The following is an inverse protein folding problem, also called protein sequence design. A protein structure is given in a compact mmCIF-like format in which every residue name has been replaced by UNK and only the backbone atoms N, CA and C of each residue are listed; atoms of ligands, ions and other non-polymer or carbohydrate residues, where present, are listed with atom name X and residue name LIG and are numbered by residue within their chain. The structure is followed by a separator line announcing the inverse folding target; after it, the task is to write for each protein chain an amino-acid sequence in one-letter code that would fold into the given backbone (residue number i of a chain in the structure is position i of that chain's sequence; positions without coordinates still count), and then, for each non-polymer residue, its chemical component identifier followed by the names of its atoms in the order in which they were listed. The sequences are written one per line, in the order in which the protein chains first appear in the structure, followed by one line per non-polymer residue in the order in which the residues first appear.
data_IF_000383794766
#
_entry.id   IF_000383794766
#
_cell.length_a   1.000
_cell.length_b   1.000
_cell.length_c   1.000
_cell.angle_alpha   90.00
_cell.angle_beta   90.00
_cell.angle_gamma   90.00
#
_symmetry.space_group_name_H-M   'P 1'
#
loop_
_entity.id
_entity.type
_entity.pdbx_description
1 polymer ?
#
# COMPACT_ATOMS: atom_id res chain seq x y z
N UNK A 1 -46.73 -20.38 -2.96
CA UNK A 1 -45.92 -21.62 -2.46
C UNK A 1 -44.45 -20.79 -2.13
N UNK A 2 -44.52 -20.40 -0.64
CA UNK A 2 -42.97 -20.00 -0.42
C UNK A 2 -41.79 -20.48 -1.05
N UNK A 3 -40.72 -20.24 -1.09
CA UNK A 3 -39.73 -20.64 -1.44
C UNK A 3 -38.84 -20.63 -0.11
N UNK A 4 -38.39 -22.17 0.31
CA UNK A 4 -37.42 -21.92 1.64
C UNK A 4 -36.33 -21.04 1.48
N UNK A 5 -35.97 -20.43 2.49
CA UNK A 5 -35.12 -19.29 2.87
C UNK A 5 -33.62 -20.46 2.58
N UNK A 6 -32.91 -21.52 3.06
CA UNK A 6 -32.69 -22.13 2.46
C UNK A 6 -32.21 -22.06 0.85
N UNK A 7 -33.21 -22.65 0.07
CA UNK A 7 -32.68 -22.53 -1.29
C UNK A 7 -32.69 -21.06 -1.83
N UNK A 8 -33.32 -20.05 -1.30
CA UNK A 8 -32.74 -18.76 -1.85
C UNK A 8 -31.20 -18.17 -0.78
N UNK A 9 -30.81 -18.58 -0.59
CA UNK A 9 -29.84 -18.61 0.29
C UNK A 9 -28.57 -19.26 -0.47
N UNK A 10 -29.05 -20.42 -1.18
CA UNK A 10 -28.09 -21.15 -1.97
C UNK A 10 -27.95 -20.41 -3.05
N UNK A 11 -28.91 -20.07 -4.04
CA UNK A 11 -29.19 -18.94 -5.66
C UNK A 11 -28.28 -17.71 -4.69
N UNK A 12 -28.28 -16.87 -3.64
CA UNK A 12 -28.04 -15.89 -3.61
C UNK A 12 -26.53 -15.55 -3.23
N UNK A 13 -25.98 -17.56 -2.55
CA UNK A 13 -24.32 -17.64 -2.59
C UNK A 13 -23.79 -17.99 -3.83
N UNK A 14 -24.44 -18.21 -4.76
CA UNK A 14 -24.57 -18.41 -6.12
C UNK A 14 -23.79 -17.07 -6.72
N UNK A 15 -24.92 -16.06 -6.59
CA UNK A 15 -24.55 -14.99 -6.67
C UNK A 15 -23.24 -14.15 -6.48
N UNK A 16 -22.87 -14.99 -5.20
CA UNK A 16 -21.74 -14.36 -4.40
C UNK A 16 -22.29 -13.88 -3.26
N UNK A 17 -23.42 -13.55 -3.31
CA UNK A 17 -24.05 -12.92 -1.99
C UNK A 17 -24.32 -13.60 -0.48
N UNK A 18 -23.85 -13.14 0.37
CA UNK A 18 -24.14 -14.00 1.43
C UNK A 18 -24.97 -12.98 2.84
N UNK A 19 -26.07 -13.36 3.05
CA UNK A 19 -26.78 -12.84 4.45
C UNK A 19 -26.33 -13.15 5.33
N UNK A 20 -26.24 -12.38 6.36
CA UNK A 20 -26.27 -12.88 8.04
C UNK A 20 -27.29 -12.35 8.28
N UNK A 21 -27.69 -13.31 9.73
CA UNK A 21 -29.17 -12.98 10.14
C UNK A 21 -28.64 -12.85 11.60
N UNK A 22 -29.29 -11.81 12.48
CA UNK A 22 -28.93 -11.96 13.99
C UNK A 22 -29.67 -13.13 14.62
N UNK A 23 -29.31 -13.80 15.58
CA UNK A 23 -29.81 -14.87 16.64
C UNK A 23 -30.63 -14.26 17.27
N UNK A 24 -30.61 -13.43 17.75
CA UNK A 24 -31.79 -12.78 18.40
C UNK A 24 -32.24 -11.50 18.46
N UNK A 25 -33.69 -11.23 18.24
CA UNK A 25 -34.03 -9.90 18.45
C UNK A 25 -32.94 -8.72 18.99
N UNK A 26 -32.79 -7.81 18.88
CA UNK A 26 -32.17 -6.59 19.07
C UNK A 26 -33.42 -5.57 19.96
N UNK A 27 -33.16 -4.96 21.11
CA UNK A 27 -34.11 -4.10 21.64
C UNK A 27 -34.52 -2.68 21.09
N UNK A 28 -35.67 -2.52 20.63
CA UNK A 28 -35.59 -1.60 19.66
C UNK A 28 -35.40 -1.66 17.89
N UNK A 29 -35.38 -2.62 17.64
CA UNK A 29 -35.48 -2.94 16.38
C UNK A 29 -36.64 -3.65 15.90
N UNK A 30 -37.19 -3.14 15.06
CA UNK A 30 -38.56 -3.87 14.42
C UNK A 30 -38.31 -5.21 14.35
N UNK A 31 -39.18 -6.12 14.39
CA UNK A 31 -38.89 -7.92 13.86
C UNK A 31 -38.80 -7.81 13.03
N UNK A 32 -37.71 -8.62 12.84
CA UNK A 32 -37.23 -9.24 11.62
C UNK A 32 -38.23 -10.54 11.05
N UNK A 33 -38.34 -10.43 9.74
CA UNK A 33 -39.56 -11.52 8.98
C UNK A 33 -38.95 -12.48 9.30
N UNK A 34 -40.19 -13.64 9.56
CA UNK A 34 -40.00 -14.79 9.76
C UNK A 34 -39.35 -15.59 8.50
N UNK A 35 -38.00 -16.66 9.34
CA UNK A 35 -37.62 -17.06 7.98
C UNK A 35 -37.76 -18.82 8.19
N UNK A 36 -38.51 -19.62 7.56
CA UNK A 36 -38.50 -20.91 7.58
C UNK A 36 -37.22 -21.70 7.32
N UNK A 37 -36.20 -21.89 8.40
CA UNK A 37 -34.75 -22.67 8.41
C UNK A 37 -34.98 -23.99 8.42
N UNK A 38 -35.02 -24.90 7.13
CA UNK A 38 -34.84 -26.35 7.39
C UNK A 38 -34.36 -26.70 9.17
N UNK A 39 -35.47 -27.53 9.72
CA UNK A 39 -34.72 -28.15 11.49
C UNK A 39 -33.35 -28.89 10.61
N UNK A 40 -32.19 -28.32 11.09
CA UNK A 40 -31.60 -29.40 10.98
C UNK A 40 -31.25 -30.12 12.21
N UNK A 41 -31.26 -31.60 12.36
CA UNK A 41 -30.76 -31.98 13.36
C UNK A 41 -29.69 -31.52 13.52
N UNK A 42 -28.96 -30.75 14.51
CA UNK A 42 -27.39 -30.33 14.93
C UNK A 42 -27.39 -31.27 15.81
N UNK A 43 -26.25 -32.01 15.81
CA UNK A 43 -26.21 -32.46 16.81
C UNK A 43 -25.81 -31.48 18.09
N UNK A 44 -26.74 -32.05 19.01
CA UNK A 44 -26.65 -31.38 20.26
C UNK A 44 -24.87 -30.55 20.58
N UNK A 45 -24.10 -30.08 20.28
CA UNK A 45 -22.88 -29.91 20.60
C UNK A 45 -22.90 -28.90 22.26
N UNK A 46 -23.56 -29.60 22.98
CA UNK A 46 -23.61 -29.80 24.09
C UNK A 46 -21.90 -28.54 24.58
N UNK A 47 -22.32 -27.46 25.28
CA UNK A 47 -22.01 -26.47 25.60
C UNK A 47 -20.99 -27.11 25.85
N UNK A 48 -19.67 -27.46 25.82
CA UNK A 48 -18.35 -28.13 26.54
C UNK A 48 -18.34 -26.36 27.09
N UNK A 49 -18.87 -26.29 28.75
CA UNK A 49 -18.08 -25.24 29.35
C UNK A 49 -16.46 -25.26 29.34
N UNK A 50 -16.54 -23.98 28.62
CA UNK A 50 -14.67 -23.53 28.15
C UNK A 50 -14.87 -23.19 30.10
N UNK A 51 -14.11 -23.96 30.67
CA UNK A 51 -13.53 -23.40 31.94
C UNK A 51 -12.41 -22.40 31.30
N UNK A 52 -12.15 -21.02 31.85
CA UNK A 52 -11.50 -20.60 31.89
C UNK A 52 -10.00 -20.85 31.79
N UNK A 53 -8.96 -20.83 31.01
CA UNK A 53 -8.19 -21.62 31.16
C UNK A 53 -7.38 -21.24 32.40
N UNK A 54 -6.34 -22.08 33.27
CA UNK A 54 -6.09 -21.75 34.74
C UNK A 54 -4.68 -20.74 34.39
N UNK A 55 -4.88 -19.48 34.95
CA UNK A 55 -4.19 -18.51 34.97
C UNK A 55 -2.58 -19.48 35.29
N UNK A 56 -1.42 -19.13 34.27
CA UNK A 56 -0.06 -19.92 34.65
C UNK A 56 0.16 -19.23 35.91
N UNK A 57 0.12 -19.87 37.22
CA UNK A 57 1.23 -18.95 38.33
C UNK A 57 2.84 -18.41 37.85
N UNK A 58 2.93 -17.28 37.83
CA UNK A 58 4.34 -16.84 37.71
C UNK A 58 5.36 -17.22 37.93
N UNK A 59 6.16 -18.25 37.68
CA UNK A 59 7.32 -18.18 37.95
C UNK A 59 8.51 -17.35 38.08
N UNK A 60 8.57 -17.80 39.75
CA UNK A 60 9.41 -16.69 40.30
C UNK A 60 10.87 -16.75 39.74
N UNK A 61 11.40 -15.59 39.43
CA UNK A 61 12.57 -15.53 38.58
C UNK A 61 13.44 -16.22 39.88
N UNK A 62 14.60 -17.08 39.06
CA UNK A 62 15.74 -17.26 40.08
C UNK A 62 16.91 -16.60 39.09
N UNK A 63 17.53 -15.65 39.49
CA UNK A 63 18.58 -14.59 39.38
C UNK A 63 19.44 -15.99 39.07
N UNK A 64 19.90 -16.14 37.75
CA UNK A 64 21.28 -16.57 37.66
C UNK A 64 21.96 -16.31 36.21
N UNK A 65 23.32 -15.36 37.15
CA UNK A 65 24.50 -14.76 36.52
C UNK A 65 24.96 -15.62 35.19
N UNK A 66 25.55 -15.19 34.34
CA UNK A 66 26.96 -15.08 33.26
C UNK A 66 27.25 -16.01 32.19
N UNK A 67 27.61 -15.25 31.45
CA UNK A 67 28.22 -15.47 30.28
C UNK A 67 27.57 -16.59 28.85
N UNK A 68 28.45 -16.13 27.71
CA UNK A 68 27.71 -16.26 26.10
C UNK A 68 28.29 -17.32 25.27
N UNK A 69 27.09 -17.61 24.23
CA UNK A 69 27.53 -18.42 23.67
C UNK A 69 26.70 -17.96 22.77
N UNK A 70 26.93 -17.44 21.62
CA UNK A 70 26.60 -16.69 20.09
C UNK A 70 27.19 -17.82 18.89
N UNK A 71 26.88 -18.62 18.74
CA UNK A 71 27.78 -19.28 17.49
C UNK A 71 26.87 -20.98 17.65
N UNK A 72 26.16 -20.92 18.36
CA UNK A 72 25.15 -22.74 17.99
C UNK A 72 23.89 -22.44 17.32
N UNK A 73 23.41 -21.06 16.99
CA UNK A 73 22.30 -20.60 16.22
C UNK A 73 22.77 -20.66 14.69
N UNK A 74 23.81 -20.38 14.76
CA UNK A 74 24.25 -20.34 12.82
C UNK A 74 24.36 -21.76 12.11
N UNK A 75 24.83 -22.75 13.06
CA UNK A 75 25.10 -23.76 12.53
C UNK A 75 24.03 -24.47 11.98
N UNK A 76 23.10 -24.12 12.47
CA UNK A 76 21.53 -24.74 12.34
C UNK A 76 20.76 -24.54 10.94
N UNK A 77 21.51 -23.62 10.53
CA UNK A 77 20.53 -22.95 9.18
C UNK A 77 21.69 -23.05 8.19
N UNK A 78 22.42 -22.88 8.37
CA UNK A 78 23.55 -23.98 7.29
C UNK A 78 23.54 -25.41 6.83
N UNK A 79 23.10 -26.23 7.84
CA UNK A 79 22.04 -26.96 6.85
C UNK A 79 22.03 -27.17 5.87
N UNK A 80 20.32 -26.30 6.40
CA UNK A 80 19.42 -26.25 5.29
C UNK A 80 19.79 -25.89 4.22
N UNK A 81 20.92 -25.23 3.54
CA UNK A 81 20.90 -25.14 2.63
C UNK A 81 22.07 -25.86 1.59
N UNK A 82 22.82 -26.71 2.14
CA UNK A 82 23.82 -27.94 1.31
C UNK A 82 22.91 -29.23 0.67
N UNK A 83 21.74 -29.13 0.60
CA UNK A 83 20.89 -29.79 0.40
C UNK A 83 19.80 -29.25 -0.90
N UNK A 84 20.20 -28.74 -1.85
CA UNK A 84 19.41 -29.01 -3.98
C UNK A 84 20.34 -27.67 -4.41
N UNK A 85 21.11 -28.60 -5.87
CA UNK A 85 21.55 -28.31 -6.55
C UNK A 85 22.87 -29.14 -7.08
N UNK A 86 22.83 -29.65 -8.05
CA UNK A 86 23.39 -29.34 -9.57
C UNK A 86 22.22 -30.41 -11.13
N UNK A 87 22.26 -30.05 -11.71
CA UNK A 87 22.78 -29.74 -13.41
C UNK A 87 22.21 -29.11 -14.42
N UNK A 88 21.96 -28.48 -15.39
CA UNK A 88 21.24 -28.50 -16.39
C UNK A 88 21.97 -29.54 -17.91
N UNK A 89 20.37 -29.82 -18.28
CA UNK A 89 20.64 -30.16 -19.97
C UNK A 89 19.94 -29.12 -21.24
N UNK A 90 20.21 -28.91 -21.89
CA UNK A 90 19.50 -27.97 -22.69
C UNK A 90 19.07 -28.69 -24.22
N UNK A 91 18.75 -27.81 -25.41
CA UNK A 91 18.67 -28.12 -26.62
C UNK A 91 16.88 -28.37 -26.77
N UNK A 92 16.01 -27.31 -27.68
CA UNK A 92 16.45 -27.12 -29.03
C UNK A 92 15.39 -26.50 -29.36
N UNK A 93 15.60 -25.48 -30.82
CA UNK A 93 14.83 -24.60 -31.28
C UNK A 93 14.09 -25.24 -32.45
N UNK A 94 13.51 -25.64 -33.42
CA UNK A 94 13.13 -25.04 -34.88
C UNK A 94 11.89 -23.72 -34.97
N UNK A 95 11.96 -22.65 -35.01
CA UNK A 95 11.83 -22.36 -36.81
C UNK A 95 10.60 -23.22 -37.32
N UNK A 96 9.24 -21.89 -38.02
CA UNK A 96 9.52 -21.77 -39.64
C UNK A 96 8.16 -21.34 -39.61
N UNK A 97 8.21 -19.82 -40.66
CA UNK A 97 7.27 -18.67 -41.14
C UNK A 97 7.11 -19.62 -42.35
N UNK A 98 5.95 -19.15 -43.70
CA UNK A 98 5.37 -17.80 -43.64
C UNK A 98 3.87 -17.39 -44.22
N UNK A 99 3.50 -16.30 -44.66
CA UNK A 99 2.65 -15.88 -44.88
C UNK A 99 1.28 -15.75 -45.28
N UNK A 100 0.35 -15.01 -45.05
CA UNK A 100 0.36 -13.58 -46.58
C UNK A 100 -0.96 -13.02 -46.15
N UNK A 101 -0.73 -11.51 -46.96
CA UNK A 101 -1.66 -9.98 -46.17
C UNK A 101 -2.53 -10.17 -47.25
N UNK A 102 -3.76 -9.54 -46.00
CA UNK A 102 -4.60 -8.65 -46.79
C UNK A 102 -4.76 -7.46 -46.51
N UNK A 103 -4.89 -6.85 -47.72
CA UNK A 103 -5.00 -4.94 -47.25
C UNK A 103 -6.71 -4.85 -47.44
N UNK A 104 -6.87 -3.98 -46.44
CA UNK A 104 -8.25 -3.45 -47.50
C UNK A 104 -7.78 -1.82 -46.72
N UNK A 105 -7.64 -1.26 -47.81
CA UNK A 105 -7.68 0.37 -48.03
C UNK A 105 -9.27 1.04 -47.92
N UNK A 106 -9.89 1.63 -47.13
CA UNK A 106 -11.00 2.48 -47.26
C UNK A 106 -10.66 3.55 -46.85
N UNK A 107 -10.25 4.74 -47.52
CA UNK A 107 -10.93 5.93 -47.69
C UNK A 107 -11.35 7.10 -46.99
N UNK A 108 -10.83 8.19 -46.54
CA UNK A 108 -11.36 9.42 -45.87
C UNK A 108 -12.41 9.83 -46.74
N UNK A 109 -13.52 10.35 -45.93
CA UNK A 109 -12.77 12.31 -47.21
C UNK A 109 -13.11 13.18 -45.83
N UNK A 110 -12.51 14.63 -46.01
CA UNK A 110 -12.56 15.81 -45.43
C UNK A 110 -13.51 16.75 -46.67
N UNK A 111 -14.38 17.08 -45.84
CA UNK A 111 -13.96 18.89 -46.10
C UNK A 111 -15.08 19.90 -45.41
N UNK A 112 -14.59 20.52 -44.47
CA UNK A 112 -15.12 22.20 -44.23
C UNK A 112 -16.21 22.43 -43.25
N UNK A 113 -16.56 22.91 -42.41
CA UNK A 113 -15.96 24.53 -41.43
C UNK A 113 -16.53 24.07 -40.19
N UNK A 114 -16.41 25.50 -39.54
CA UNK A 114 -16.67 25.36 -37.92
C UNK A 114 -17.05 25.80 -37.35
N UNK A 115 -18.11 24.78 -36.62
CA UNK A 115 -19.46 25.02 -35.46
C UNK A 115 -18.46 25.13 -34.28
N UNK A 116 -18.50 25.78 -33.78
CA UNK A 116 -17.80 26.27 -32.55
C UNK A 116 -18.72 26.11 -31.56
N UNK A 117 -19.06 24.11 -31.85
CA UNK A 117 -19.20 23.14 -30.04
C UNK A 117 -17.95 24.29 -28.72
N UNK A 118 -19.01 24.80 -27.89
CA UNK A 118 -18.31 25.04 -26.89
C UNK A 118 -17.93 23.56 -25.95
N UNK A 119 -17.14 22.74 -26.77
CA UNK A 119 -16.11 21.77 -25.94
C UNK A 119 -15.77 22.26 -24.34
N UNK A 120 -16.95 22.12 -23.51
CA UNK A 120 -17.31 21.73 -22.34
C UNK A 120 -16.96 19.73 -22.23
N UNK A 121 -16.35 19.51 -23.00
CA UNK A 121 -15.17 18.40 -23.16
C UNK A 121 -14.78 18.07 -21.33
N UNK A 122 -15.96 17.88 -20.54
CA UNK A 122 -15.06 17.47 -18.88
C UNK A 122 -13.92 16.79 -19.16
N UNK A 123 -12.92 17.83 -18.89
CA UNK A 123 -12.17 16.99 -18.67
C UNK A 123 -12.45 16.31 -17.38
N UNK A 124 -11.86 15.10 -17.31
CA UNK A 124 -11.73 14.28 -16.04
C UNK A 124 -10.89 15.15 -15.26
N UNK A 125 -11.79 15.17 -13.23
CA UNK A 125 -10.46 16.03 -13.12
C UNK A 125 -9.32 14.99 -12.90
N UNK A 126 -8.28 15.55 -13.08
CA UNK A 126 -6.46 14.77 -12.96
C UNK A 126 -6.67 13.89 -11.56
N UNK A 127 -7.09 13.01 -11.74
CA UNK A 127 -6.90 12.19 -10.81
C UNK A 127 -5.58 11.59 -10.58
N UNK A 128 -5.18 12.11 -9.52
CA UNK A 128 -4.21 11.89 -8.25
C UNK A 128 -4.30 10.84 -7.73
N UNK A 129 -3.19 9.82 -7.74
CA UNK A 129 -3.42 9.12 -6.65
C UNK A 129 -1.87 8.95 -5.74
N UNK A 130 -1.70 8.90 -4.76
CA UNK A 130 -0.64 8.83 -3.58
C UNK A 130 -1.00 8.05 -2.44
N UNK A 131 0.26 7.26 -2.10
CA UNK A 131 -0.02 6.83 -1.08
C UNK A 131 1.71 7.14 -0.33
N UNK A 132 1.47 8.30 0.67
CA UNK A 132 2.60 9.23 1.23
C UNK A 132 2.79 8.46 2.74
N UNK A 133 4.07 8.58 3.29
CA UNK A 133 4.48 8.26 4.63
C UNK A 133 5.28 9.50 4.61
N UNK A 134 5.07 10.02 6.23
CA UNK A 134 5.93 10.87 6.48
C UNK A 134 6.74 10.55 7.99
N UNK A 135 7.56 10.90 7.94
CA UNK A 135 8.81 10.77 9.31
C UNK A 135 9.77 12.16 9.33
N UNK A 136 9.38 12.50 10.76
CA UNK A 136 10.01 13.46 11.23
C UNK A 136 11.47 13.19 11.93
N UNK A 137 12.21 13.95 12.31
CA UNK A 137 13.30 14.38 12.63
C UNK A 137 13.18 15.61 13.92
N UNK A 138 14.40 16.08 13.92
CA UNK A 138 14.97 17.13 14.70
C UNK A 138 14.80 18.80 13.55
N UNK A 139 15.94 18.27 12.44
CA UNK A 139 15.77 19.21 11.41
C UNK A 139 15.49 18.71 10.01
N UNK A 140 15.30 17.22 9.88
CA UNK A 140 14.49 17.06 8.88
C UNK A 140 13.20 16.19 8.90
N UNK A 141 12.64 16.46 7.19
CA UNK A 141 10.96 15.88 7.47
C UNK A 141 11.24 14.77 6.08
N UNK A 142 11.45 13.34 5.83
CA UNK A 142 11.48 12.56 4.92
C UNK A 142 10.12 11.86 4.33
N UNK A 143 9.75 12.22 3.22
CA UNK A 143 8.39 11.97 2.80
C UNK A 143 9.01 11.06 1.42
N UNK A 144 7.89 9.94 1.72
CA UNK A 144 8.39 8.43 0.65
C UNK A 144 6.63 8.43 0.04
N UNK A 145 6.93 8.13 -1.29
CA UNK A 145 5.71 7.39 -1.48
C UNK A 145 6.06 5.88 -0.89
N UNK A 146 5.04 5.12 -0.29
CA UNK A 146 4.57 3.91 0.63
C UNK A 146 4.24 3.09 -0.23
N UNK A 147 4.80 1.77 -0.76
CA UNK A 147 4.01 0.53 -1.67
C UNK A 147 3.57 -0.12 -0.47
N UNK A 148 2.44 -0.77 -0.96
CA UNK A 148 1.73 -1.59 -0.62
C UNK A 148 2.19 -2.85 -1.43
N UNK A 149 2.93 -2.91 -1.85
CA UNK A 149 3.79 -4.18 -2.37
C UNK A 149 4.86 -4.75 -1.09
N UNK A 150 5.44 -3.51 -0.69
CA UNK A 150 6.41 -3.90 0.13
C UNK A 150 6.09 -3.86 1.84
N UNK A 151 6.36 -4.91 2.67
CA UNK A 151 6.23 -4.56 4.16
C UNK A 151 6.49 -3.28 4.65
N UNK A 152 5.12 -2.44 5.80
CA UNK A 152 5.22 -1.53 6.00
C UNK A 152 6.72 -1.14 6.73
N UNK A 153 6.83 -2.42 7.53
CA UNK A 153 8.07 -2.23 8.78
C UNK A 153 9.39 -2.25 8.14
N UNK A 154 9.80 -2.74 6.79
CA UNK A 154 10.32 -2.30 6.15
C UNK A 154 10.95 -1.55 5.63
N UNK A 155 9.59 -0.45 5.44
CA UNK A 155 9.81 0.63 4.30
C UNK A 155 9.71 2.08 6.07
N UNK A 156 9.45 1.43 6.91
CA UNK A 156 9.10 2.31 8.10
C UNK A 156 11.28 2.36 8.56
N UNK A 157 11.29 0.95 9.32
CA UNK A 157 13.03 1.08 9.50
C UNK A 157 14.00 1.18 8.27
N UNK A 158 13.65 1.42 6.97
CA UNK A 158 14.79 1.93 6.29
C UNK A 158 14.54 3.33 6.27
N UNK A 159 13.21 4.12 6.56
CA UNK A 159 13.07 5.62 6.54
C UNK A 159 13.99 5.79 7.83
N UNK A 160 13.59 5.51 8.87
CA UNK A 160 14.34 5.66 10.23
C UNK A 160 16.22 5.08 10.09
N UNK A 161 16.23 4.34 9.34
CA UNK A 161 18.29 3.69 9.08
C UNK A 161 18.59 5.37 8.05
N UNK A 162 17.69 5.58 7.07
CA UNK A 162 18.59 6.89 6.28
C UNK A 162 18.40 7.93 7.10
N UNK A 163 17.60 9.05 7.96
CA UNK A 163 17.46 9.58 8.57
C UNK A 163 18.69 9.33 10.09
N UNK A 164 19.02 8.45 10.02
CA UNK A 164 19.92 7.71 11.52
C UNK A 164 21.23 8.30 11.06
N UNK A 165 21.53 7.38 9.69
CA UNK A 165 22.98 8.06 9.09
C UNK A 165 23.25 9.02 8.38
N UNK A 166 21.86 10.16 8.16
CA UNK A 166 22.62 11.74 7.86
C UNK A 166 22.49 12.11 9.33
N UNK A 167 22.53 11.46 10.96
CA UNK A 167 22.72 12.21 12.09
C UNK A 167 21.74 12.63 12.64
N UNK A 168 20.72 12.26 12.26
CA UNK A 168 19.04 12.37 13.06
C UNK A 168 18.59 11.36 14.59
N UNK A 169 19.03 11.70 15.03
CA UNK A 169 18.24 11.19 16.86
C UNK A 169 16.79 10.79 17.22
N UNK A 170 16.05 11.94 16.80
CA UNK A 170 14.98 11.64 17.48
C UNK A 170 13.90 11.79 16.18
N UNK A 171 14.10 10.23 15.45
CA UNK A 171 13.14 9.85 14.63
C UNK A 171 11.87 9.34 15.13
N UNK A 172 10.70 9.97 14.80
CA UNK A 172 9.34 9.70 14.09
C UNK A 172 8.58 9.72 13.51
N UNK A 173 7.77 8.62 13.61
CA UNK A 173 6.75 7.95 12.35
C UNK A 173 5.52 9.24 12.79
N UNK A 174 5.18 10.05 12.00
CA UNK A 174 4.55 11.13 11.78
C UNK A 174 2.89 10.75 11.48
N UNK A 175 3.13 10.39 10.67
CA UNK A 175 1.66 10.10 9.64
C UNK A 175 2.05 9.56 7.97
N UNK A 176 0.93 9.34 7.82
CA UNK A 176 0.45 8.51 6.14
C UNK A 176 -0.80 8.90 5.67
N UNK A 177 -0.39 9.64 4.39
CA UNK A 177 -1.36 9.90 3.22
C UNK A 177 -1.68 9.23 2.28
N UNK A 178 -2.95 9.02 2.32
CA UNK A 178 -3.67 8.19 0.79
C UNK A 178 -4.69 8.53 0.36
N UNK A 179 -4.74 9.28 -1.12
CA UNK A 179 -4.88 10.08 -2.06
C UNK A 179 -5.80 9.12 -3.32
N UNK A 180 -6.47 8.81 -3.53
CA UNK A 180 -7.99 9.57 -3.10
C UNK A 180 -8.00 8.84 -1.90
N UNK A 181 -9.02 9.95 -0.58
CA UNK A 181 -9.21 9.70 0.02
C UNK A 181 -10.95 8.77 0.05
N UNK A 182 -11.83 9.04 -1.04
CA UNK A 182 -12.92 8.30 -1.08
C UNK A 182 -12.84 7.40 -2.42
N UNK A 183 -12.76 6.04 -2.24
CA UNK A 183 -13.26 4.94 -3.24
C UNK A 183 -13.66 5.57 -4.40
N UNK A 184 -14.65 6.46 -4.55
CA UNK A 184 -15.68 7.13 -5.41
C UNK A 184 -15.38 8.28 -5.66
N UNK A 185 -14.65 8.55 -7.18
CA UNK A 185 -13.71 9.59 -7.39
C UNK A 185 -15.12 10.96 -7.56
N UNK A 186 -16.22 10.61 -8.00
CA UNK A 186 -17.45 11.77 -7.62
C UNK A 186 -17.50 12.63 -6.61
N UNK A 187 -17.25 11.81 -5.66
CA UNK A 187 -17.15 12.40 -4.08
C UNK A 187 -16.40 14.04 -4.21
N UNK A 188 -17.11 14.75 -4.03
CA UNK A 188 -16.15 16.00 -3.57
C UNK A 188 -15.03 16.36 -2.21
N UNK A 189 -14.15 16.31 -2.71
CA UNK A 189 -12.71 16.47 -1.88
C UNK A 189 -11.83 15.17 -2.40
N UNK A 190 -12.01 14.46 -3.50
CA UNK A 190 -11.17 14.02 -4.32
C UNK A 190 -10.19 14.97 -5.10
N UNK A 191 -10.53 16.23 -5.35
CA UNK A 191 -9.76 16.95 -6.26
C UNK A 191 -7.82 17.54 -6.36
N UNK A 192 -7.27 18.13 -7.28
CA UNK A 192 -5.95 18.18 -7.35
C UNK A 192 -5.74 19.19 -6.22
N UNK A 193 -6.84 20.70 -5.56
CA UNK A 193 -6.93 21.50 -4.90
C UNK A 193 -6.89 21.06 -3.74
N UNK A 194 -8.06 20.28 -3.29
CA UNK A 194 -8.37 19.08 -2.04
C UNK A 194 -6.51 18.64 -1.75
N UNK A 195 -6.13 17.95 -2.49
CA UNK A 195 -5.10 17.21 -2.25
C UNK A 195 -3.65 18.26 -1.75
N UNK A 196 -3.48 19.59 -2.34
CA UNK A 196 -2.49 20.39 -2.13
C UNK A 196 -3.18 20.88 -0.99
N UNK A 197 -4.71 21.44 -0.75
CA UNK A 197 -4.88 21.97 0.66
C UNK A 197 -4.40 21.01 1.54
N UNK A 198 -4.09 19.85 1.43
CA UNK A 198 -4.35 18.81 2.48
C UNK A 198 -2.61 18.66 2.86
N UNK A 199 -1.70 19.04 1.55
CA UNK A 199 -0.46 18.41 1.79
C UNK A 199 -0.08 20.08 2.45
N UNK A 200 -0.56 20.91 2.51
CA UNK A 200 -0.14 22.57 2.82
C UNK A 200 -0.85 22.62 4.59
N UNK A 201 -1.67 22.05 4.68
CA UNK A 201 -1.98 21.95 6.39
C UNK A 201 -1.11 20.84 6.98
N UNK A 202 -0.48 19.41 5.94
CA UNK A 202 0.66 18.94 6.75
C UNK A 202 1.93 19.54 7.02
N UNK A 203 2.21 20.63 5.64
CA UNK A 203 3.41 20.80 6.15
C UNK A 203 3.41 21.99 6.87
N UNK A 204 2.52 22.60 7.24
CA UNK A 204 2.40 23.40 8.65
C UNK A 204 2.94 23.14 9.68
N UNK A 205 3.06 21.63 9.96
CA UNK A 205 4.04 20.49 11.26
C UNK A 205 5.10 20.55 10.77
N UNK A 206 5.72 20.99 9.38
CA UNK A 206 7.38 20.74 9.11
C UNK A 206 7.88 21.82 9.93
N UNK A 207 7.61 23.03 10.20
CA UNK A 207 7.87 24.23 10.31
C UNK A 207 9.26 24.40 9.86
N UNK A 208 10.93 24.58 10.37
CA UNK A 208 12.08 25.03 9.66
C UNK A 208 12.63 24.37 9.19
N UNK A 209 12.23 22.79 8.95
CA UNK A 209 12.51 21.40 8.56
C UNK A 209 13.24 21.37 7.52
N UNK A 210 13.83 20.99 6.96
CA UNK A 210 14.32 20.81 5.64
C UNK A 210 13.57 19.51 5.00
N UNK A 211 12.85 19.51 3.98
CA UNK A 211 12.37 18.58 3.26
C UNK A 211 13.26 17.95 2.37
N UNK A 212 12.21 15.95 2.27
CA UNK A 212 13.52 14.86 1.63
C UNK A 212 12.38 14.56 1.26
N UNK A 213 12.16 14.00 -0.21
CA UNK A 213 11.45 13.44 -1.34
C UNK A 213 11.63 12.72 -1.67
N UNK A 214 11.20 11.33 -1.33
CA UNK A 214 11.75 9.99 -1.79
C UNK A 214 10.38 9.48 -2.92
N UNK A 215 10.70 9.02 -3.91
CA UNK A 215 9.50 8.52 -4.79
C UNK A 215 8.49 8.79 -4.62
N UNK A 216 8.10 10.49 -4.60
CA UNK A 216 6.43 11.13 -4.47
C UNK A 216 5.78 11.40 -5.73
N UNK A 217 4.83 10.29 -5.64
CA UNK A 217 4.10 11.00 -7.17
C UNK A 217 4.87 10.71 -8.19
N UNK A 218 5.29 9.62 -8.40
CA UNK A 218 6.21 9.33 -9.59
C UNK A 218 5.10 8.45 -11.28
N UNK A 219 4.24 8.47 -10.85
CA UNK A 219 3.11 8.53 -11.89
C UNK A 219 2.73 9.92 -12.83
N UNK A 220 2.68 10.70 -12.15
CA UNK A 220 2.84 11.99 -12.91
C UNK A 220 4.15 12.72 -13.58
N UNK A 221 3.36 13.78 -14.58
CA UNK A 221 4.93 14.04 -15.25
C UNK A 221 5.59 15.10 -14.04
N UNK A 222 7.27 15.30 -14.19
CA UNK A 222 8.54 15.52 -13.44
C UNK A 222 8.03 17.22 -13.03
N UNK A 223 7.29 18.00 -13.99
CA UNK A 223 7.29 19.33 -14.17
C UNK A 223 5.79 19.29 -12.97
N UNK A 224 4.79 19.16 -13.29
CA UNK A 224 3.81 19.28 -12.64
C UNK A 224 3.94 18.71 -11.26
N UNK A 225 4.20 17.63 -11.33
CA UNK A 225 4.94 17.34 -9.50
C UNK A 225 5.41 18.10 -9.09
N UNK A 226 6.38 18.47 -9.71
CA UNK A 226 7.68 19.85 -8.82
C UNK A 226 6.56 21.37 -8.95
N UNK A 227 6.00 21.66 -9.44
CA UNK A 227 5.02 22.68 -9.57
C UNK A 227 3.80 22.17 -8.35
N UNK A 228 3.40 21.07 -8.15
CA UNK A 228 2.28 20.93 -7.01
C UNK A 228 3.09 20.70 -5.78
N UNK A 229 4.66 19.69 -5.72
CA UNK A 229 5.23 19.67 -4.35
C UNK A 229 5.71 21.17 -3.82
N UNK A 230 6.15 22.17 -4.67
CA UNK A 230 6.89 23.06 -4.23
C UNK A 230 6.16 24.32 -4.00
N UNK A 231 4.44 24.00 -4.51
CA UNK A 231 3.37 24.99 -3.77
C UNK A 231 3.39 24.43 -2.49
N UNK A 232 2.98 23.67 -2.47
CA UNK A 232 2.07 23.01 -0.79
C UNK A 232 3.64 22.53 0.22
N UNK A 233 5.01 22.27 -0.22
CA UNK A 233 6.09 22.05 0.56
C UNK A 233 7.18 22.86 0.95
N UNK A 234 6.92 23.42 -0.25
CA UNK A 234 8.14 24.58 -0.49
C UNK A 234 9.48 23.84 -1.28
N UNK A 235 10.93 24.61 -0.91
CA UNK A 235 12.08 23.62 -1.52
C UNK A 235 12.27 22.70 -0.82
N UNK A 236 12.29 22.02 -2.15
CA UNK A 236 13.17 20.55 -1.02
C UNK A 236 14.43 20.38 -1.29
N UNK A 237 14.81 19.70 -0.28
CA UNK A 237 16.52 19.94 0.20
C UNK A 237 17.10 18.52 -0.35
N UNK A 238 16.01 17.76 -1.04
CA UNK A 238 16.77 16.50 -1.85
C UNK A 238 15.31 16.17 -2.36
N UNK A 239 15.30 15.69 -3.91
CA UNK A 239 14.24 15.01 -4.76
C UNK A 239 14.77 14.22 -5.60
N UNK A 240 14.72 12.76 -4.89
CA UNK A 240 14.96 11.61 -5.71
C UNK A 240 13.63 10.88 -5.97
N UNK A 241 14.19 10.43 -7.26
CA UNK A 241 13.20 9.62 -8.18
C UNK A 241 12.48 8.06 -7.38
N UNK A 242 13.49 7.82 -6.79
CA UNK A 242 12.64 6.14 -6.46
C UNK A 242 11.95 6.57 -4.92
N UNK A 243 11.29 5.15 -4.50
CA UNK A 243 10.75 4.87 -3.27
C UNK A 243 11.35 4.15 -2.28
N UNK A 244 10.97 4.01 -1.37
CA UNK A 244 12.17 3.38 -0.16
C UNK A 244 11.68 1.93 -0.46
N UNK A 245 10.60 1.76 -1.17
CA UNK A 245 10.40 0.14 -1.73
C UNK A 245 11.58 -0.31 -2.87
N UNK A 246 11.50 0.68 -3.84
CA UNK A 246 12.49 0.35 -5.01
C UNK A 246 14.11 1.17 -4.10
N UNK A 247 13.99 1.30 -3.22
CA UNK A 247 15.80 1.70 -2.47
C UNK A 247 15.77 0.08 -1.63
N UNK A 248 14.89 -0.47 -1.07
CA UNK A 248 15.20 -1.78 -0.36
C UNK A 248 15.50 -2.79 -1.96
N UNK A 249 15.14 -2.76 -2.89
CA UNK A 249 15.04 -3.75 -3.88
C UNK A 249 16.48 -3.96 -4.11
N UNK A 250 17.16 -2.53 -4.68
CA UNK A 250 18.23 -2.46 -5.72
C UNK A 250 19.07 -1.38 -4.73
N UNK A 251 20.05 -2.06 -4.51
CA UNK A 251 21.33 -1.43 -3.90
C UNK A 251 21.92 -0.09 -4.17
N UNK A 252 22.24 -0.03 -5.68
CA UNK A 252 22.71 0.79 -6.39
C UNK A 252 21.57 2.34 -5.98
N UNK A 253 20.79 2.28 -5.89
CA UNK A 253 19.51 3.65 -5.63
C UNK A 253 20.18 4.52 -4.01
N UNK A 254 20.65 3.42 -3.11
CA UNK A 254 21.03 3.46 -1.82
C UNK A 254 22.29 4.27 -1.76
N UNK A 255 23.52 4.35 -2.83
CA UNK A 255 24.59 4.90 -3.03
C UNK A 255 24.49 6.46 -3.73
N UNK A 256 23.53 6.23 -4.55
CA UNK A 256 22.87 7.68 -5.44
C UNK A 256 22.24 8.89 -4.32
N UNK A 257 21.37 8.16 -3.35
CA UNK A 257 20.22 8.92 -2.94
C UNK A 257 21.78 9.20 -1.67
N UNK A 258 22.43 8.80 -0.89
CA UNK A 258 23.56 9.12 0.18
C UNK A 258 24.41 9.59 -0.76
N UNK A 259 24.76 10.01 -2.09
CA UNK A 259 25.45 11.07 -2.09
C UNK A 259 24.88 12.53 -2.49
N UNK A 260 23.33 12.40 -3.08
CA UNK A 260 22.25 13.64 -2.90
C UNK A 260 22.53 14.34 -1.28
N UNK A 261 21.49 13.36 -0.91
CA UNK A 261 22.54 13.93 0.34
C UNK A 261 23.34 14.32 1.03
N UNK A 262 24.30 13.81 1.12
CA UNK A 262 25.66 14.43 1.70
C UNK A 262 25.58 15.69 1.17
N UNK A 263 25.36 16.15 -0.36
CA UNK A 263 25.68 17.43 -0.74
C UNK A 263 24.49 18.92 -0.20
N UNK A 264 22.73 18.17 0.37
CA UNK A 264 22.23 18.96 1.06
C UNK A 264 22.30 18.89 2.02
N UNK A 265 22.89 17.92 2.93
CA UNK A 265 22.69 18.67 4.59
C UNK A 265 23.93 18.78 5.15
N UNK A 266 25.32 17.84 4.13
CA UNK A 266 26.40 18.58 4.71
C UNK A 266 27.59 20.25 4.08
N UNK A 267 26.66 20.50 3.98
CA UNK A 267 26.81 22.07 3.21
C UNK A 267 26.78 23.33 5.08
#
# INVERSE_FOLDING_TARGET
MMMPEAERQFYLGKAGIHLWYARKALPGAAPSPEFAFPEQDEPELEAAAIAPPPVPARPSVPQRKVDGVGKDRIAGIQALMADDTPEPAGVTVPEKVPETPVAVESKAPADESPEKTVDAAGELPRQIHAHLGFWFSEQLVLISGVSDEASTRLQDTLAKNILAAVGETRIEKGRELRWPVFGNLRVPGNSADCFRDTLHFLANDFGARKVVLLGVLTNDSPSERAVLLDDALGDAAVDFSHTLAELAAVPAYKRELWQQLKSAVGG
#
